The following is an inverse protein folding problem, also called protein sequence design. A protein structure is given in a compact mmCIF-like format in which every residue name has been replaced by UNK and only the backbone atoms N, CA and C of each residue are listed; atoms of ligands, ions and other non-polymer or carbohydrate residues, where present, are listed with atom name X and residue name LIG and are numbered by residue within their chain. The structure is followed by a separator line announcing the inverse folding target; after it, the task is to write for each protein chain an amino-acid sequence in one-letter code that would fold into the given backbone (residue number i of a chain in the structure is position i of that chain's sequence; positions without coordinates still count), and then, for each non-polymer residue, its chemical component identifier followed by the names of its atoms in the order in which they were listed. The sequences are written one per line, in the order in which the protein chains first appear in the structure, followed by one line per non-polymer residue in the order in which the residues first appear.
data_IF_380884250194
#
_entry.id   IF_380884250194
#
_cell.length_a   1.000
_cell.length_b   1.000
_cell.length_c   1.000
_cell.angle_alpha   90.00
_cell.angle_beta   90.00
_cell.angle_gamma   90.00
#
_symmetry.space_group_name_H-M   'P 1'
#
loop_
_entity.id
_entity.type
_entity.pdbx_description
1 polymer ?
#
# COMPACT_ATOMS: atom_id res chain seq x y z
N UNK A 1 -7.92 66.11 -12.42
CA UNK A 1 -7.61 65.04 -12.05
C UNK A 1 -6.94 63.75 -12.63
N UNK A 2 -5.93 63.65 -12.53
CA UNK A 2 -5.01 62.10 -13.11
C UNK A 2 -5.07 61.80 -11.90
N UNK A 3 -5.79 59.78 -11.94
CA UNK A 3 -4.92 59.48 -10.92
C UNK A 3 -4.24 58.07 -11.62
N UNK A 4 -3.18 57.68 -10.57
CA UNK A 4 -2.58 56.43 -10.36
C UNK A 4 -3.51 54.92 -10.66
N UNK A 5 -3.81 54.76 -11.72
CA UNK A 5 -4.99 53.31 -11.63
C UNK A 5 -4.09 52.48 -11.91
N UNK A 6 -3.59 51.70 -10.67
CA UNK A 6 -3.10 50.83 -9.91
C UNK A 6 -3.52 49.68 -10.52
N UNK A 7 -3.17 49.16 -11.95
CA UNK A 7 -3.46 48.16 -12.47
C UNK A 7 -2.56 47.15 -11.60
N UNK A 8 -2.80 45.91 -10.58
CA UNK A 8 -1.99 45.12 -10.23
C UNK A 8 -1.98 44.20 -11.02
N UNK A 9 -1.17 43.80 -12.23
CA UNK A 9 -0.70 42.51 -12.92
C UNK A 9 0.01 42.15 -11.79
N UNK A 10 -0.55 40.86 -11.29
CA UNK A 10 1.09 40.15 -11.12
C UNK A 10 1.23 39.05 -12.49
N UNK A 11 2.07 39.63 -12.82
CA UNK A 11 2.69 39.05 -13.91
C UNK A 11 3.41 37.12 -13.67
N UNK A 12 2.17 36.51 -13.29
CA UNK A 12 2.66 34.92 -13.09
C UNK A 12 2.46 34.54 -15.01
N UNK A 13 3.88 34.36 -15.20
CA UNK A 13 3.96 34.19 -17.18
C UNK A 13 2.99 33.13 -17.48
N UNK A 14 2.14 33.85 -17.93
CA UNK A 14 0.40 33.06 -18.81
C UNK A 14 0.26 33.00 -19.89
N UNK A 15 0.50 32.32 -20.95
CA UNK A 15 -0.07 32.57 -22.20
C UNK A 15 -1.19 31.51 -21.81
N UNK A 16 -2.04 32.37 -21.24
CA UNK A 16 -4.13 31.48 -20.96
C UNK A 16 -4.47 32.38 -19.97
N UNK A 17 -5.76 32.42 -19.93
CA UNK A 17 -6.62 32.80 -19.03
C UNK A 17 -6.90 31.94 -17.78
N UNK A 18 -6.30 32.77 -16.48
CA UNK A 18 -5.74 31.77 -15.14
C UNK A 18 -7.60 31.39 -14.67
N UNK A 19 -7.77 30.07 -15.24
CA UNK A 19 -8.75 29.78 -14.51
C UNK A 19 -8.22 29.21 -13.14
N UNK A 20 -8.34 29.91 -11.92
CA UNK A 20 -8.20 29.01 -10.66
C UNK A 20 -9.00 28.27 -10.20
N UNK A 21 -8.20 26.90 -10.81
CA UNK A 21 -8.85 25.94 -10.39
C UNK A 21 -7.86 25.59 -8.91
N UNK A 22 -8.39 24.60 -8.02
CA UNK A 22 -8.11 24.17 -6.62
C UNK A 22 -6.50 24.77 -6.28
N UNK A 23 -6.74 25.94 -5.66
CA UNK A 23 -5.45 26.19 -5.09
C UNK A 23 -4.01 25.66 -5.34
N UNK A 24 -2.91 26.66 -6.08
CA UNK A 24 -2.18 26.30 -6.19
C UNK A 24 -0.92 26.62 -4.64
N UNK A 25 -0.64 25.53 -4.25
CA UNK A 25 0.09 25.77 -3.36
C UNK A 25 1.54 26.59 -3.22
N UNK A 26 1.80 27.72 -2.65
CA UNK A 26 3.28 28.52 -2.70
C UNK A 26 4.27 27.26 -1.64
N UNK A 27 5.98 27.48 -2.38
CA UNK A 27 6.87 27.09 -1.25
C UNK A 27 7.05 28.15 -0.35
N UNK A 28 7.30 27.53 0.41
CA UNK A 28 7.52 28.05 2.08
C UNK A 28 8.99 29.41 2.08
N UNK A 29 9.51 29.19 0.94
CA UNK A 29 10.70 30.69 0.46
C UNK A 29 9.70 31.47 -0.16
N UNK A 30 8.56 31.54 -0.66
CA UNK A 30 8.16 32.39 -1.52
C UNK A 30 8.23 33.75 -1.26
N UNK A 31 8.75 34.59 -2.78
CA UNK A 31 9.04 35.85 -2.89
C UNK A 31 8.04 36.28 -3.93
N UNK A 32 7.51 37.39 -3.68
CA UNK A 32 6.28 37.87 -4.43
C UNK A 32 7.26 39.54 -5.38
N UNK A 33 6.39 39.30 -6.40
CA UNK A 33 7.03 40.79 -7.17
C UNK A 33 5.13 41.57 -7.01
N UNK A 34 5.53 42.80 -6.49
CA UNK A 34 3.87 43.17 -7.31
C UNK A 34 4.34 44.30 -8.21
N UNK A 35 3.70 44.44 -8.96
CA UNK A 35 3.92 45.23 -10.06
C UNK A 35 2.72 46.27 -10.09
N UNK A 36 2.92 47.68 -10.65
CA UNK A 36 2.11 48.88 -10.13
C UNK A 36 2.47 49.04 -12.11
N UNK A 37 1.39 49.89 -12.52
CA UNK A 37 1.14 50.69 -13.58
C UNK A 37 2.06 51.58 -13.55
N UNK A 38 2.64 52.09 -12.73
CA UNK A 38 3.48 53.94 -12.72
C UNK A 38 4.52 53.52 -11.61
N UNK A 39 5.13 54.42 -11.29
CA UNK A 39 6.38 54.33 -10.59
C UNK A 39 5.93 54.82 -9.28
N UNK A 40 6.84 53.77 -8.08
CA UNK A 40 6.28 53.84 -7.15
C UNK A 40 7.58 54.79 -6.28
N UNK A 41 6.66 55.81 -5.70
CA UNK A 41 7.69 56.49 -4.15
C UNK A 41 8.37 55.30 -3.06
N UNK A 42 9.40 55.29 -3.21
CA UNK A 42 9.84 53.97 -2.20
C UNK A 42 9.89 54.18 -0.61
N UNK A 43 9.45 55.89 -0.54
CA UNK A 43 9.19 55.95 1.42
C UNK A 43 8.17 56.10 1.44
N UNK A 44 7.08 55.38 0.24
CA UNK A 44 5.27 55.35 0.73
C UNK A 44 5.13 53.64 1.12
N UNK A 45 6.15 53.06 0.87
CA UNK A 45 6.43 51.20 1.03
C UNK A 45 6.59 51.18 2.52
N UNK A 46 6.31 50.86 3.10
CA UNK A 46 6.96 50.06 4.98
C UNK A 46 6.22 48.77 5.14
N UNK A 47 6.41 48.78 6.43
CA UNK A 47 5.73 47.42 7.04
C UNK A 47 4.39 47.50 7.60
N UNK A 48 3.98 49.05 7.30
CA UNK A 48 2.43 49.25 7.22
C UNK A 48 1.92 49.46 6.09
N UNK A 49 2.24 49.06 5.01
CA UNK A 49 2.02 49.49 3.57
C UNK A 49 1.86 48.58 2.46
N UNK A 50 2.95 47.44 2.56
CA UNK A 50 3.25 46.14 1.82
C UNK A 50 3.50 45.29 3.03
N UNK A 51 2.43 44.26 3.45
CA UNK A 51 2.92 43.11 4.52
C UNK A 51 2.36 42.03 4.51
N UNK A 52 2.57 40.84 4.98
CA UNK A 52 1.70 39.70 4.93
C UNK A 52 1.47 39.58 6.39
N UNK A 53 0.07 38.97 6.11
CA UNK A 53 -0.64 38.47 7.58
C UNK A 53 -0.62 36.92 7.69
N UNK A 54 -0.67 36.55 8.44
CA UNK A 54 -1.34 35.39 8.79
C UNK A 54 -2.74 35.01 9.33
N UNK A 55 -3.45 33.95 9.05
CA UNK A 55 -5.23 33.57 8.89
C UNK A 55 -5.55 34.09 9.98
N UNK A 56 -5.16 34.36 10.95
CA UNK A 56 -5.47 35.09 12.08
C UNK A 56 -5.51 36.80 12.44
N UNK A 57 -4.64 37.22 11.29
CA UNK A 57 -4.28 38.45 10.84
C UNK A 57 -3.35 39.12 11.32
N UNK A 58 -2.50 38.09 12.48
CA UNK A 58 -1.27 38.41 12.78
C UNK A 58 -0.24 38.87 11.99
N UNK A 59 0.60 40.06 11.89
CA UNK A 59 1.29 40.83 10.94
C UNK A 59 2.50 39.48 10.61
N UNK A 60 3.53 39.17 9.76
CA UNK A 60 4.45 38.48 10.26
C UNK A 60 5.96 39.31 10.09
N UNK A 61 6.62 39.15 11.12
CA UNK A 61 7.16 40.23 11.29
C UNK A 61 8.83 40.56 10.89
N UNK A 62 9.11 39.51 9.60
CA UNK A 62 9.92 39.43 9.35
C UNK A 62 9.91 39.90 8.01
N UNK A 63 8.90 40.01 6.86
CA UNK A 63 8.64 40.62 6.06
C UNK A 63 9.87 42.00 5.81
N UNK A 64 10.41 41.79 4.17
CA UNK A 64 11.48 42.75 3.89
C UNK A 64 10.79 43.15 2.49
N UNK A 65 10.95 44.46 2.06
CA UNK A 65 10.36 45.51 0.91
C UNK A 65 11.75 46.02 0.38
N UNK A 66 11.98 46.08 -1.07
CA UNK A 66 12.45 46.67 -1.99
C UNK A 66 11.78 46.98 -3.29
N UNK A 67 12.20 48.27 -3.58
CA UNK A 67 10.99 49.20 -4.56
C UNK A 67 12.24 49.24 -5.90
N UNK A 68 11.91 48.93 -6.89
CA UNK A 68 12.51 49.35 -8.06
C UNK A 68 11.58 49.79 -9.34
N UNK A 69 11.40 51.16 -9.27
CA UNK A 69 10.23 51.96 -10.17
C UNK A 69 9.49 51.52 -9.85
N UNK A 70 8.53 50.56 -10.94
CA UNK A 70 6.68 49.77 -11.10
C UNK A 70 7.03 48.76 -10.24
N UNK A 71 8.27 48.30 -9.55
CA UNK A 71 8.11 47.00 -8.76
C UNK A 71 8.15 47.02 -7.57
N UNK A 72 7.30 46.10 -6.97
CA UNK A 72 8.14 45.82 -4.69
C UNK A 72 8.02 44.50 -5.36
N UNK A 73 9.16 44.14 -4.81
CA UNK A 73 9.47 42.71 -4.18
C UNK A 73 9.32 42.36 -3.19
N UNK A 74 8.24 41.45 -2.07
CA UNK A 74 8.41 41.04 -0.90
C UNK A 74 9.28 39.96 -0.94
N UNK A 75 9.79 39.84 0.69
CA UNK A 75 10.41 38.81 0.49
C UNK A 75 10.61 38.71 2.27
N UNK A 76 10.32 37.08 2.84
CA UNK A 76 10.30 36.87 4.48
C UNK A 76 11.75 36.07 4.17
N UNK A 77 12.74 36.54 5.16
CA UNK A 77 14.27 36.60 5.75
C UNK A 77 13.74 34.76 6.39
N UNK A 78 12.84 34.96 6.85
CA UNK A 78 12.53 33.43 7.45
C UNK A 78 11.05 32.56 6.26
N UNK A 79 11.59 31.59 6.32
CA UNK A 79 10.63 30.41 6.26
C UNK A 79 8.71 30.82 6.15
N UNK A 80 8.52 30.98 5.68
CA UNK A 80 6.64 30.72 5.84
C UNK A 80 6.14 29.09 6.64
N UNK A 81 5.29 29.37 7.47
CA UNK A 81 4.60 27.64 8.14
C UNK A 81 4.32 27.30 6.89
N UNK A 82 4.43 25.79 6.59
CA UNK A 82 3.75 25.29 5.97
C UNK A 82 2.56 25.05 6.31
N UNK A 83 1.78 24.68 5.46
CA UNK A 83 0.06 24.24 5.04
C UNK A 83 -0.91 25.31 6.04
N UNK A 84 -0.12 26.82 5.52
CA UNK A 84 -0.68 27.99 6.47
C UNK A 84 -1.24 28.92 5.41
N UNK A 85 -2.24 29.66 5.84
CA UNK A 85 -3.12 30.50 5.16
C UNK A 85 -1.93 31.62 5.40
N UNK A 86 -1.67 32.49 4.10
CA UNK A 86 -1.39 33.60 4.58
C UNK A 86 -2.06 34.84 3.46
N UNK A 87 -1.90 35.94 4.05
CA UNK A 87 -3.06 36.93 3.12
C UNK A 87 -1.44 38.29 2.80
N UNK A 88 -1.01 38.61 1.72
CA UNK A 88 -0.41 40.07 0.93
C UNK A 88 -1.03 40.84 1.08
N UNK A 89 -0.72 41.99 1.93
CA UNK A 89 -1.57 43.38 1.72
C UNK A 89 -0.63 44.49 0.84
N UNK A 90 -1.39 45.01 0.08
CA UNK A 90 -1.05 46.39 -0.27
C UNK A 90 -2.02 47.68 0.01
N UNK A 91 -1.67 48.21 0.82
CA UNK A 91 -2.18 49.34 1.63
C UNK A 91 -3.14 50.61 0.40
N UNK A 92 -3.73 51.53 0.52
CA UNK A 92 -4.23 51.94 0.13
C UNK A 92 -3.14 53.26 0.06
N UNK A 93 -2.70 53.15 1.23
CA UNK A 93 -1.54 54.48 1.33
C UNK A 93 0.07 54.65 0.21
N UNK A 94 0.52 53.83 -0.31
CA UNK A 94 0.99 53.41 -1.33
C UNK A 94 0.84 54.45 -2.47
N UNK A 95 2.28 55.19 -2.81
CA UNK A 95 2.23 56.12 -3.68
C UNK A 95 2.89 56.04 -4.61
N UNK A 96 2.65 56.70 -6.00
CA UNK A 96 3.31 56.56 -7.12
C UNK A 96 4.73 57.96 -6.64
N UNK A 97 5.43 58.24 -7.72
CA UNK A 97 6.61 59.40 -7.23
C UNK A 97 5.99 60.81 -7.90
N UNK A 98 4.60 60.50 -8.14
CA UNK A 98 3.81 62.08 -8.04
C UNK A 98 2.89 62.49 -7.13
N UNK A 99 3.11 61.26 -5.83
CA UNK A 99 2.16 61.53 -4.50
C UNK A 99 0.89 61.38 -5.13
N UNK A 100 0.74 60.65 -5.92
CA UNK A 100 -0.62 59.76 -6.18
C UNK A 100 -0.94 58.59 -5.31
N UNK A 101 -1.69 58.24 -4.66
CA UNK A 101 -2.36 57.23 -3.81
C UNK A 101 -2.62 56.45 -4.63
N UNK A 102 -2.79 54.78 -4.14
CA UNK A 102 -3.60 53.69 -4.55
C UNK A 102 -5.12 53.98 -4.63
N UNK A 103 -5.79 53.95 -5.55
CA UNK A 103 -7.49 53.93 -5.45
C UNK A 103 -8.12 53.61 -4.12
N UNK A 104 -7.50 52.03 -4.37
CA UNK A 104 -8.16 51.06 -2.92
C UNK A 104 -6.73 50.01 -2.67
N UNK A 105 -6.80 49.63 -1.56
CA UNK A 105 -5.90 48.62 -0.80
C UNK A 105 -6.51 47.32 -1.94
N UNK A 106 -5.50 46.04 -2.10
CA UNK A 106 -5.89 45.22 -2.53
C UNK A 106 -4.68 44.33 -1.23
N UNK A 107 -5.52 42.92 -1.65
CA UNK A 107 -4.97 41.38 -0.85
C UNK A 107 -5.07 40.32 -1.67
N UNK A 108 -4.52 39.51 -1.53
CA UNK A 108 -4.04 37.87 -2.22
C UNK A 108 -3.83 37.13 -1.33
N UNK A 109 -4.52 36.13 -0.95
CA UNK A 109 -4.80 35.06 -0.03
C UNK A 109 -3.54 34.07 -0.90
N UNK A 110 -2.68 33.18 0.24
CA UNK A 110 -2.04 32.34 -0.43
C UNK A 110 -1.61 31.07 0.81
N UNK A 111 -1.74 29.64 0.23
CA UNK A 111 -1.57 28.43 1.01
C UNK A 111 0.04 28.08 0.63
N UNK A 112 0.70 28.12 2.12
CA UNK A 112 2.34 27.32 1.43
C UNK A 112 2.08 25.80 1.09
N UNK A 113 2.78 25.04 0.67
CA UNK A 113 3.58 23.18 0.56
C UNK A 113 3.14 23.38 1.81
N UNK A 114 2.81 22.08 1.64
CA UNK A 114 2.94 21.18 3.21
C UNK A 114 4.28 20.84 3.81
N UNK A 115 4.27 20.14 4.99
CA UNK A 115 5.80 19.83 5.17
C UNK A 115 6.15 18.74 4.07
N UNK A 116 7.64 18.32 4.46
CA UNK A 116 8.42 17.31 3.74
C UNK A 116 7.88 16.15 4.62
N UNK A 117 7.41 15.01 4.06
CA UNK A 117 6.68 13.97 4.99
C UNK A 117 7.88 13.15 5.11
N UNK A 118 8.53 12.78 6.81
CA UNK A 118 9.81 12.65 7.17
C UNK A 118 9.87 10.94 6.94
N UNK A 119 11.28 10.23 5.83
CA UNK A 119 11.31 8.93 6.12
C UNK A 119 11.35 8.11 7.38
N UNK A 120 10.82 7.25 7.57
CA UNK A 120 10.85 6.01 8.27
C UNK A 120 12.01 6.28 9.28
N UNK A 121 12.61 6.01 10.71
CA UNK A 121 13.98 5.74 10.84
C UNK A 121 13.96 4.22 11.67
N UNK A 122 15.11 3.60 12.21
CA UNK A 122 15.36 2.52 13.28
C UNK A 122 14.45 1.52 11.81
N UNK A 123 14.77 1.16 10.63
CA UNK A 123 14.42 0.00 9.75
C UNK A 123 15.29 -1.04 10.88
N UNK A 124 14.31 -2.22 10.94
CA UNK A 124 15.42 -3.15 11.12
C UNK A 124 14.54 -4.38 10.20
N UNK A 125 15.66 -5.69 10.33
CA UNK A 125 14.56 -6.92 9.57
C UNK A 125 15.62 -8.25 10.45
N UNK A 126 14.44 -9.31 10.65
CA UNK A 126 15.31 -10.16 11.88
C UNK A 126 14.05 -11.31 10.78
N UNK A 127 15.14 -12.75 10.73
CA UNK A 127 14.52 -13.70 10.38
C UNK A 127 14.21 -14.53 11.67
N UNK A 128 12.94 -15.44 11.27
CA UNK A 128 11.64 -15.87 11.79
C UNK A 128 11.33 -17.11 11.46
N UNK A 129 11.02 -18.22 11.85
CA UNK A 129 10.46 -19.43 11.16
C UNK A 129 8.63 -19.86 11.40
N UNK A 130 7.66 -19.78 10.75
CA UNK A 130 6.45 -19.97 10.68
C UNK A 130 6.45 -21.56 11.36
N UNK A 131 5.11 -22.02 11.50
CA UNK A 131 4.94 -23.36 12.08
C UNK A 131 5.36 -24.49 11.17
N UNK A 132 5.62 -23.94 9.82
CA UNK A 132 6.01 -25.13 8.80
C UNK A 132 7.47 -25.20 8.89
N UNK A 133 8.37 -24.42 9.74
CA UNK A 133 9.62 -23.70 9.49
C UNK A 133 10.29 -23.21 8.62
N UNK A 134 9.50 -22.44 7.39
CA UNK A 134 9.72 -21.92 6.35
C UNK A 134 10.40 -20.45 6.52
N UNK A 135 11.37 -19.97 6.33
CA UNK A 135 11.26 -18.84 6.93
C UNK A 135 10.76 -17.81 6.69
N UNK A 136 10.57 -16.54 7.53
CA UNK A 136 9.87 -15.33 7.05
C UNK A 136 11.11 -14.32 7.45
N UNK A 137 10.47 -12.90 7.10
CA UNK A 137 11.38 -11.83 7.73
C UNK A 137 10.25 -11.18 8.21
N UNK A 138 10.94 -10.61 9.62
CA UNK A 138 9.44 -9.47 10.20
C UNK A 138 10.42 -7.91 10.27
N UNK A 139 9.80 -7.43 9.27
CA UNK A 139 10.67 -5.75 9.23
C UNK A 139 9.64 -5.01 10.27
N UNK A 140 10.49 -4.10 10.75
CA UNK A 140 9.91 -3.70 11.76
C UNK A 140 10.72 -2.04 11.98
N UNK A 141 9.65 -1.07 11.93
CA UNK A 141 10.28 0.46 11.98
C UNK A 141 9.80 1.31 13.26
N UNK A 142 10.45 2.94 13.30
CA UNK A 142 9.70 3.88 13.97
C UNK A 142 8.30 4.47 13.63
N UNK A 143 7.25 4.53 14.37
CA UNK A 143 6.46 5.30 13.59
C UNK A 143 6.70 6.53 13.64
N UNK A 144 6.46 7.13 12.42
CA UNK A 144 6.63 8.70 11.99
C UNK A 144 5.42 9.41 12.44
N UNK A 145 5.47 10.23 13.30
CA UNK A 145 4.23 11.30 14.08
C UNK A 145 3.48 11.88 12.86
N UNK A 146 2.34 11.31 12.30
CA UNK A 146 1.27 12.22 12.05
C UNK A 146 1.70 10.94 10.55
N UNK A 147 2.28 10.04 10.35
CA UNK A 147 1.57 9.59 9.14
C UNK A 147 0.40 8.91 8.82
N UNK A 148 -0.26 8.95 8.12
CA UNK A 148 -1.31 7.68 7.38
C UNK A 148 -1.16 6.30 7.53
N UNK A 149 0.30 5.78 7.19
CA UNK A 149 0.79 4.58 6.94
C UNK A 149 2.01 4.04 5.64
N UNK A 150 2.47 3.33 5.39
CA UNK A 150 3.58 3.19 5.18
C UNK A 150 3.38 2.26 3.88
N UNK A 151 4.30 2.87 2.86
CA UNK A 151 4.35 1.80 1.55
C UNK A 151 5.63 1.13 1.87
N UNK A 152 5.53 0.30 1.69
CA UNK A 152 6.59 -0.83 2.00
C UNK A 152 7.27 -1.29 0.55
N UNK A 153 9.02 -1.24 0.62
CA UNK A 153 9.52 -1.93 -0.94
C UNK A 153 10.37 -2.76 -0.44
N UNK A 154 10.72 -3.72 -0.95
CA UNK A 154 11.19 -5.09 -0.54
C UNK A 154 12.24 -5.22 -2.33
N UNK A 155 13.10 -6.71 -2.42
CA UNK A 155 14.18 -7.35 -3.42
C UNK A 155 14.76 -7.87 -3.11
N UNK A 156 15.47 -9.21 -4.07
CA UNK A 156 16.57 -9.58 -3.65
C UNK A 156 17.79 -8.81 -4.64
N UNK A 157 17.66 -7.65 -5.00
CA UNK A 157 18.90 -7.07 -6.09
C UNK A 157 18.75 -5.56 -5.30
N UNK A 158 19.73 -4.98 -6.42
CA UNK A 158 19.66 -3.47 -6.22
C UNK A 158 18.37 -2.83 -6.67
N UNK A 159 17.55 -3.10 -7.46
CA UNK A 159 16.33 -2.99 -7.50
C UNK A 159 15.12 -3.20 -6.58
N UNK A 160 14.92 -2.37 -5.96
CA UNK A 160 13.17 -2.71 -5.03
C UNK A 160 12.32 -2.55 -5.69
N UNK A 161 11.29 -3.28 -5.02
CA UNK A 161 9.70 -3.21 -5.68
C UNK A 161 8.85 -2.85 -4.54
N UNK A 162 7.70 -2.05 -4.91
CA UNK A 162 6.44 -1.43 -3.91
C UNK A 162 5.62 -2.99 -3.65
N UNK A 163 5.25 -3.31 -2.64
CA UNK A 163 4.55 -3.88 -2.20
C UNK A 163 2.96 -3.28 -2.29
N UNK A 164 2.13 -4.10 -2.95
CA UNK A 164 1.27 -3.42 -3.80
C UNK A 164 -0.31 -4.52 -3.52
N UNK A 165 -1.88 -3.68 -3.57
CA UNK A 165 -3.23 -4.56 -3.78
C UNK A 165 -3.27 -5.13 -4.81
N UNK A 166 -3.79 -6.24 -5.17
CA UNK A 166 -3.99 -6.83 -6.44
C UNK A 166 -4.64 -5.77 -7.58
N UNK A 167 -5.04 -4.54 -6.98
CA UNK A 167 -5.39 -3.84 -8.22
C UNK A 167 -4.06 -2.91 -8.57
N UNK A 168 -2.92 -3.03 -8.24
CA UNK A 168 -1.77 -2.47 -8.35
C UNK A 168 -1.52 -1.26 -7.86
N UNK A 169 -2.21 -1.04 -7.21
CA UNK A 169 -1.88 0.10 -6.10
C UNK A 169 -1.19 0.13 -5.14
N UNK A 170 0.16 0.84 -4.59
CA UNK A 170 0.46 0.82 -2.64
C UNK A 170 -0.47 0.56 -2.11
N UNK A 171 -0.02 -0.72 -1.28
CA UNK A 171 -0.91 -1.15 0.12
C UNK A 171 -0.86 0.18 1.05
N UNK A 172 -1.08 0.48 1.90
CA UNK A 172 -0.92 1.26 2.97
C UNK A 172 -0.23 0.80 4.79
N UNK A 173 0.50 -0.18 4.67
CA UNK A 173 0.74 -0.87 6.10
C UNK A 173 0.86 -0.44 7.59
N UNK A 174 1.10 -0.94 8.03
CA UNK A 174 1.22 -0.25 9.59
C UNK A 174 2.53 -1.49 10.12
N UNK A 175 3.36 -0.82 10.41
CA UNK A 175 4.43 -1.78 11.55
C UNK A 175 4.28 -3.08 12.13
N UNK A 176 4.69 -3.91 12.13
CA UNK A 176 5.65 -4.43 11.84
C UNK A 176 5.20 -5.28 10.19
N UNK A 177 6.07 -5.40 9.07
CA UNK A 177 5.71 -5.72 8.09
C UNK A 177 6.10 -7.46 8.13
N UNK A 178 5.25 -8.17 7.71
CA UNK A 178 6.02 -9.90 7.38
C UNK A 178 6.09 -10.10 5.77
N UNK A 179 7.28 -10.50 5.78
CA UNK A 179 7.91 -11.19 4.37
C UNK A 179 7.58 -12.67 4.29
N UNK A 180 6.65 -13.11 3.84
CA UNK A 180 6.49 -14.74 3.90
C UNK A 180 6.77 -15.65 2.79
N UNK A 181 7.72 -14.88 1.87
CA UNK A 181 7.62 -15.38 -0.09
C UNK A 181 9.14 -15.07 0.32
N UNK A 182 10.17 -15.06 1.31
CA UNK A 182 11.45 -15.34 1.35
C UNK A 182 12.34 -16.90 0.82
N UNK A 183 13.13 -16.52 0.29
CA UNK A 183 14.46 -18.02 -0.49
C UNK A 183 15.17 -18.14 0.38
N UNK A 184 16.15 -19.43 1.30
CA UNK A 184 16.91 -20.05 1.89
C UNK A 184 18.13 -19.36 1.10
N UNK A 185 19.28 -18.78 1.10
CA UNK A 185 20.45 -18.31 1.09
C UNK A 185 19.99 -17.28 0.07
N UNK A 186 19.31 -16.31 -0.12
CA UNK A 186 18.70 -15.11 -0.85
C UNK A 186 19.57 -13.66 0.37
N UNK A 187 19.94 -13.17 -0.31
CA UNK A 187 20.19 -11.81 0.27
C UNK A 187 18.31 -10.41 0.06
N UNK A 188 17.78 -10.47 1.03
CA UNK A 188 16.55 -9.82 0.90
C UNK A 188 17.04 -7.92 1.40
N UNK A 189 16.55 -6.86 0.89
CA UNK A 189 16.47 -5.47 1.17
C UNK A 189 15.38 -4.94 1.05
N UNK A 190 14.99 -4.28 2.42
CA UNK A 190 13.80 -3.72 2.84
C UNK A 190 13.98 -2.13 3.10
N UNK A 191 12.62 -1.43 3.03
CA UNK A 191 12.86 -0.06 3.42
C UNK A 191 11.24 0.31 3.19
N UNK A 192 11.09 1.64 3.75
CA UNK A 192 9.62 2.01 4.14
C UNK A 192 9.76 3.14 3.62
N UNK A 193 8.80 4.17 3.25
CA UNK A 193 8.06 4.88 3.03
C UNK A 193 6.93 5.48 3.49
N UNK A 194 6.63 6.69 4.20
CA UNK A 194 5.62 7.16 5.21
C UNK A 194 4.40 7.90 4.45
N UNK A 195 3.47 7.62 4.45
CA UNK A 195 2.71 8.33 3.74
C UNK A 195 1.77 9.46 4.28
N UNK A 196 1.47 10.54 4.00
CA UNK A 196 0.60 11.44 4.59
C UNK A 196 0.02 12.34 3.34
N UNK A 197 -1.79 12.27 3.31
CA UNK A 197 -2.17 13.02 2.56
C UNK A 197 -2.03 12.06 1.21
N UNK A 198 -2.07 10.95 1.28
CA UNK A 198 -1.64 11.04 -0.28
C UNK A 198 0.34 10.78 -0.68
N UNK A 199 1.24 11.65 -0.30
CA UNK A 199 2.40 11.92 -0.22
C UNK A 199 3.02 11.15 0.40
N UNK A 200 4.33 10.96 -0.32
CA UNK A 200 5.66 9.99 0.30
C UNK A 200 6.55 10.50 0.68
N UNK A 201 7.44 9.99 1.81
CA UNK A 201 8.38 10.18 2.16
C UNK A 201 9.46 10.16 1.12
N UNK A 202 11.10 10.62 1.59
CA UNK A 202 11.90 9.79 1.15
C UNK A 202 11.90 8.06 1.36
N UNK A 203 12.59 7.28 0.59
CA UNK A 203 13.06 6.17 1.30
C UNK A 203 13.99 6.24 2.58
N UNK A 204 13.43 5.31 3.99
CA UNK A 204 14.20 4.67 4.71
C UNK A 204 15.40 4.28 4.62
N UNK A 205 16.17 4.04 5.65
CA UNK A 205 17.54 3.23 5.00
C UNK A 205 17.15 2.44 4.69
N UNK A 206 17.89 1.23 4.20
CA UNK A 206 17.88 0.29 3.39
C UNK A 206 18.51 -0.73 4.74
N UNK A 207 17.60 -1.74 4.58
CA UNK A 207 18.11 -3.20 5.57
C UNK A 207 18.26 -4.39 4.85
N UNK A 208 19.14 -4.96 4.64
CA UNK A 208 19.90 -6.26 3.95
C UNK A 208 20.08 -7.05 4.89
N UNK A 209 19.25 -8.51 4.68
CA UNK A 209 18.91 -9.53 5.33
C UNK A 209 19.59 -11.24 4.38
N UNK A 210 20.30 -11.76 4.73
CA UNK A 210 20.83 -13.27 4.11
C UNK A 210 20.05 -14.20 4.76
N UNK A 211 18.81 -15.01 4.27
CA UNK A 211 17.89 -15.45 4.91
C UNK A 211 19.05 -16.87 4.78
N UNK A 212 19.56 -17.54 5.93
CA UNK A 212 20.59 -18.46 6.03
C UNK A 212 20.31 -19.79 4.91
N UNK A 213 21.29 -19.73 4.17
CA UNK A 213 20.95 -21.38 3.77
C UNK A 213 21.32 -22.67 4.04
N UNK A 214 20.76 -23.68 4.08
CA UNK A 214 21.11 -24.75 4.75
C UNK A 214 20.49 -24.55 6.55
N UNK A 215 20.01 -24.54 6.88
CA UNK A 215 18.49 -24.66 7.73
C UNK A 215 17.39 -24.82 7.43
N UNK A 216 17.41 -26.17 6.34
CA UNK A 216 16.35 -27.17 6.81
C UNK A 216 16.69 -28.03 8.20
N UNK A 217 16.17 -27.78 9.09
CA UNK A 217 16.85 -28.36 10.37
C UNK A 217 15.98 -29.61 9.86
N UNK A 218 17.30 -30.36 9.51
CA UNK A 218 17.27 -31.42 8.66
C UNK A 218 15.81 -32.70 8.63
N UNK A 219 15.29 -32.61 7.48
CA UNK A 219 14.38 -33.49 7.61
C UNK A 219 14.78 -35.06 7.95
N UNK A 220 14.74 -34.89 9.29
CA UNK A 220 15.50 -35.69 10.05
C UNK A 220 14.11 -36.38 11.09
N UNK A 221 12.93 -36.78 9.54
CA UNK A 221 11.66 -37.71 10.07
C UNK A 221 10.88 -36.80 11.24
N UNK A 222 9.92 -35.57 10.54
CA UNK A 222 9.05 -35.38 11.40
C UNK A 222 8.63 -36.55 12.45
N UNK A 223 8.54 -36.42 13.57
CA UNK A 223 8.36 -36.96 14.60
C UNK A 223 6.88 -37.72 14.49
N UNK A 224 6.99 -39.12 14.31
CA UNK A 224 5.50 -39.47 15.22
C UNK A 224 4.79 -38.39 16.23
N UNK A 225 5.38 -37.42 16.93
CA UNK A 225 4.10 -36.45 17.39
C UNK A 225 3.06 -35.39 16.43
N UNK A 226 4.02 -35.02 15.38
CA UNK A 226 3.22 -34.28 14.17
C UNK A 226 2.25 -34.86 13.32
N UNK A 227 2.03 -35.80 13.41
CA UNK A 227 0.93 -37.29 13.06
C UNK A 227 -0.38 -37.04 14.17
N UNK A 228 0.08 -36.89 14.87
CA UNK A 228 -0.50 -37.36 16.32
C UNK A 228 -1.08 -36.14 16.73
N UNK A 229 -0.71 -34.98 16.54
CA UNK A 229 -1.70 -33.87 16.49
C UNK A 229 -2.20 -33.69 15.29
N UNK A 230 -2.59 -34.06 14.44
CA UNK A 230 -3.30 -33.74 12.89
C UNK A 230 -4.18 -34.78 13.34
N UNK A 231 -4.32 -35.99 13.83
CA UNK A 231 -5.33 -36.94 14.22
C UNK A 231 -6.17 -35.88 15.47
N UNK A 232 -5.76 -35.14 16.00
CA UNK A 232 -6.84 -34.17 17.18
C UNK A 232 -7.48 -33.35 16.99
N UNK A 233 -7.09 -32.80 15.19
CA UNK A 233 -7.95 -31.29 14.63
C UNK A 233 -8.67 -32.31 13.33
N UNK A 234 -10.01 -33.02 13.80
CA UNK A 234 -11.24 -33.21 13.08
C UNK A 234 -11.64 -31.60 13.01
N UNK A 235 -12.69 -31.46 11.96
CA UNK A 235 -12.89 -30.05 11.32
C UNK A 235 -14.21 -30.71 12.23
N UNK A 236 -14.78 -29.44 12.82
CA UNK A 236 -16.02 -29.62 13.28
C UNK A 236 -16.49 -28.64 12.54
N UNK A 237 -17.46 -29.44 11.16
CA UNK A 237 -18.87 -28.61 10.58
C UNK A 237 -19.71 -28.14 11.89
N UNK A 238 -19.64 -26.89 11.38
CA UNK A 238 -20.80 -26.05 12.67
C UNK A 238 -21.70 -25.17 11.94
N UNK A 239 -22.63 -26.33 11.76
CA UNK A 239 -24.23 -25.55 11.25
C UNK A 239 -24.63 -25.22 9.84
N UNK A 240 -26.34 -25.45 9.52
CA UNK A 240 -26.55 -25.61 8.59
C UNK A 240 -26.71 -24.06 8.61
N UNK A 241 -26.24 -23.91 7.16
CA UNK A 241 -27.09 -22.01 6.54
C UNK A 241 -27.95 -22.82 5.46
N UNK A 242 -29.46 -23.04 5.88
CA UNK A 242 -30.58 -23.34 4.60
C UNK A 242 -30.15 -21.58 3.59
N UNK A 243 -29.27 -21.23 2.90
CA UNK A 243 -29.36 -20.40 1.71
C UNK A 243 -28.85 -20.98 0.36
N UNK A 244 -29.64 -20.53 -0.17
CA UNK A 244 -28.64 -21.65 -1.83
C UNK A 244 -28.12 -20.18 -2.46
N UNK A 245 -26.56 -20.23 -1.94
CA UNK A 245 -25.56 -19.83 -2.61
C UNK A 245 -24.60 -20.45 -2.83
N UNK A 246 -23.66 -20.25 -3.65
CA UNK A 246 -22.38 -20.34 -4.09
C UNK A 246 -21.57 -20.02 -2.57
N UNK A 247 -21.38 -20.84 -2.13
CA UNK A 247 -20.20 -20.59 -0.78
C UNK A 247 -18.72 -21.29 -1.04
N UNK A 248 -17.99 -19.79 -1.48
CA UNK A 248 -16.57 -20.15 -1.93
C UNK A 248 -16.29 -20.27 -0.59
N UNK A 249 -15.45 -21.98 -0.05
CA UNK A 249 -14.82 -22.05 1.06
C UNK A 249 -12.97 -21.80 0.82
N UNK A 250 -12.53 -20.64 0.73
CA UNK A 250 -10.75 -21.30 0.18
C UNK A 250 -10.32 -21.85 1.49
N UNK A 251 -9.75 -22.92 1.41
CA UNK A 251 -8.57 -23.81 2.32
C UNK A 251 -7.32 -23.77 2.11
N UNK A 252 -6.55 -23.24 2.41
CA UNK A 252 -5.04 -23.14 1.90
C UNK A 252 -4.36 -23.99 2.92
N UNK A 253 -4.58 -25.48 2.58
CA UNK A 253 -3.22 -26.62 3.25
C UNK A 253 -2.22 -26.38 3.36
N UNK A 254 -1.17 -26.42 3.83
CA UNK A 254 0.55 -25.80 3.74
C UNK A 254 0.98 -25.89 2.28
N UNK A 255 1.47 -24.37 2.83
CA UNK A 255 2.39 -23.85 1.41
C UNK A 255 1.96 -24.18 -0.09
N UNK A 256 0.67 -23.62 -0.77
CA UNK A 256 0.16 -23.62 -1.66
C UNK A 256 0.62 -24.92 -3.01
N UNK A 257 0.14 -25.99 -2.24
CA UNK A 257 0.24 -27.07 -2.80
C UNK A 257 -1.03 -27.55 -3.33
N UNK A 258 -2.46 -26.95 -2.93
CA UNK A 258 -3.71 -27.29 -3.81
C UNK A 258 -5.05 -26.18 -2.94
N UNK A 259 -5.42 -25.76 -4.14
CA UNK A 259 -6.59 -24.93 -3.93
C UNK A 259 -7.92 -26.22 -3.94
N UNK A 260 -8.88 -26.03 -2.94
CA UNK A 260 -9.68 -27.32 -2.88
C UNK A 260 -11.11 -26.06 -3.45
N UNK A 261 -11.72 -26.34 -5.00
CA UNK A 261 -13.05 -25.54 -4.71
C UNK A 261 -13.84 -26.93 -4.32
N UNK A 262 -15.68 -26.47 -3.52
CA UNK A 262 -16.32 -27.56 -3.65
C UNK A 262 -17.76 -26.96 -3.92
N UNK A 263 -17.94 -27.84 -4.88
CA UNK A 263 -19.30 -27.64 -5.24
C UNK A 263 -20.23 -28.47 -4.41
N UNK A 264 -21.57 -27.48 -3.79
CA UNK A 264 -22.84 -28.21 -2.82
C UNK A 264 -24.05 -28.19 -3.98
N UNK A 265 -24.80 -29.27 -3.51
CA UNK A 265 -25.70 -29.72 -4.16
C UNK A 265 -26.71 -30.04 -3.03
N UNK A 266 -28.19 -29.69 -2.18
CA UNK A 266 -28.73 -30.28 -1.75
C UNK A 266 -28.25 -30.07 -0.70
N UNK A 267 -26.75 -29.28 -0.11
CA UNK A 267 -26.36 -29.71 1.08
C UNK A 267 -24.98 -31.18 1.53
N UNK A 268 -25.15 -31.45 0.08
CA UNK A 268 -24.16 -32.24 -0.20
C UNK A 268 -23.08 -31.69 -1.24
N UNK A 269 -21.50 -32.42 -0.58
CA UNK A 269 -20.83 -32.11 -1.69
C UNK A 269 -20.87 -32.93 -2.91
N UNK A 270 -21.34 -32.16 -3.84
CA UNK A 270 -21.24 -32.89 -5.28
C UNK A 270 -19.95 -32.86 -6.47
N UNK A 271 -19.04 -32.00 -5.82
CA UNK A 271 -17.80 -32.09 -6.40
C UNK A 271 -16.59 -31.39 -5.60
N UNK A 272 -15.21 -32.19 -5.74
CA UNK A 272 -14.00 -31.38 -5.22
C UNK A 272 -13.16 -31.42 -6.27
N UNK A 273 -12.37 -30.13 -6.58
CA UNK A 273 -11.70 -29.99 -7.55
C UNK A 273 -10.18 -29.30 -6.82
N UNK A 274 -9.64 -30.64 -6.72
CA UNK A 274 -8.43 -29.88 -6.08
C UNK A 274 -7.43 -29.61 -7.03
N UNK A 275 -6.97 -28.19 -7.08
CA UNK A 275 -5.95 -27.88 -8.17
C UNK A 275 -4.45 -28.06 -7.20
N UNK A 276 -3.54 -28.58 -8.20
CA UNK A 276 -2.39 -28.85 -7.60
C UNK A 276 -1.14 -27.97 -8.27
N UNK A 277 -0.49 -27.63 -7.66
CA UNK A 277 0.93 -26.38 -8.61
C UNK A 277 1.52 -27.22 -9.99
N UNK A 278 2.11 -26.81 -10.28
CA UNK A 278 2.98 -27.44 -11.80
C UNK A 278 4.12 -28.68 -11.71
N UNK A 279 3.50 -30.04 -11.25
CA UNK A 279 4.61 -30.41 -10.82
C UNK A 279 5.49 -30.86 -11.85
N UNK A 280 5.74 -30.02 -13.04
CA UNK A 280 6.94 -30.77 -14.11
C UNK A 280 8.20 -30.72 -13.66
N UNK A 281 8.28 -29.78 -12.48
CA UNK A 281 9.61 -29.72 -11.78
C UNK A 281 9.91 -30.95 -11.10
N UNK A 282 9.45 -31.57 -10.61
CA UNK A 282 9.57 -32.71 -9.75
C UNK A 282 9.85 -34.16 -10.92
N UNK A 283 10.74 -35.15 -10.54
CA UNK A 283 10.55 -36.38 -11.04
C UNK A 283 9.77 -37.02 -10.83
N UNK A 284 9.91 -37.89 -11.95
CA UNK A 284 8.35 -38.95 -11.95
C UNK A 284 8.64 -39.93 -10.79
N UNK A 285 9.72 -40.06 -9.95
CA UNK A 285 9.27 -41.08 -8.83
C UNK A 285 8.66 -39.50 -7.38
N UNK A 286 8.90 -38.76 -7.62
CA UNK A 286 7.83 -37.93 -6.33
C UNK A 286 6.97 -37.60 -6.71
N UNK A 287 6.94 -37.08 -8.14
CA UNK A 287 5.10 -37.19 -8.50
C UNK A 287 4.42 -38.28 -7.82
N UNK A 288 5.18 -39.49 -8.78
CA UNK A 288 4.38 -41.12 -8.36
C UNK A 288 4.17 -41.35 -6.54
N UNK A 289 4.97 -40.69 -5.73
CA UNK A 289 4.85 -41.08 -4.35
C UNK A 289 4.11 -39.98 -3.50
N UNK A 290 3.97 -39.03 -4.65
CA UNK A 290 2.73 -38.02 -3.79
C UNK A 290 1.23 -38.04 -4.27
N UNK A 291 1.17 -38.70 -5.66
CA UNK A 291 -0.09 -39.11 -5.64
C UNK A 291 -0.51 -40.36 -4.89
N UNK A 292 0.53 -41.47 -4.45
CA UNK A 292 0.30 -42.71 -3.86
C UNK A 292 0.23 -41.90 -2.34
N UNK A 293 0.51 -40.83 -1.83
CA UNK A 293 0.64 -40.67 -0.72
C UNK A 293 -0.97 -39.81 -0.92
N UNK A 294 -1.11 -39.57 -1.61
CA UNK A 294 -2.79 -38.43 -1.79
C UNK A 294 -3.44 -39.64 -1.86
N UNK A 295 -3.62 -40.63 -2.22
CA UNK A 295 -4.63 -41.35 -2.36
C UNK A 295 -4.77 -42.16 -1.03
N UNK A 296 -3.55 -42.60 -0.74
CA UNK A 296 -3.58 -43.22 0.98
C UNK A 296 -4.55 -42.65 1.56
N UNK A 297 -4.00 -41.24 1.49
CA UNK A 297 -4.45 -40.38 2.81
C UNK A 297 -6.05 -39.95 2.44
N UNK A 298 -6.65 -39.96 1.15
CA UNK A 298 -7.96 -39.88 0.68
C UNK A 298 -9.13 -40.71 0.98
N UNK A 299 -8.59 -42.02 0.94
CA UNK A 299 -9.34 -43.35 0.99
C UNK A 299 -9.23 -43.98 2.41
N UNK A 300 -8.06 -43.38 2.88
CA UNK A 300 -8.63 -43.25 4.43
C UNK A 300 -9.59 -42.76 5.14
N UNK A 301 -9.76 -41.32 4.50
CA UNK A 301 -10.94 -40.75 5.08
C UNK A 301 -12.11 -40.52 4.73
N UNK A 302 -12.28 -41.29 2.97
CA UNK A 302 -13.37 -40.99 2.18
C UNK A 302 -13.58 -42.59 2.06
N UNK A 303 -12.82 -43.95 2.58
CA UNK A 303 -13.15 -44.95 2.05
C UNK A 303 -12.89 -45.33 1.06
N UNK A 304 -13.63 -46.23 0.26
CA UNK A 304 -13.35 -46.62 -0.73
C UNK A 304 -13.99 -45.98 -1.89
N UNK A 305 -14.65 -45.14 -2.00
CA UNK A 305 -15.40 -44.05 -2.54
C UNK A 305 -14.59 -43.37 -3.01
N UNK A 306 -12.92 -42.85 -3.09
CA UNK A 306 -12.26 -41.96 -3.43
C UNK A 306 -12.01 -42.53 -4.30
N UNK A 307 -12.01 -42.37 -5.71
CA UNK A 307 -10.91 -42.94 -6.62
C UNK A 307 -10.21 -41.73 -7.41
N UNK A 308 -9.16 -41.70 -7.80
CA UNK A 308 -8.19 -40.80 -8.60
C UNK A 308 -8.64 -41.03 -10.02
N UNK A 309 -9.32 -40.07 -10.81
CA UNK A 309 -9.59 -40.27 -12.38
C UNK A 309 -8.56 -39.38 -13.04
N UNK A 310 -7.33 -39.82 -13.65
CA UNK A 310 -6.36 -39.44 -14.40
C UNK A 310 -7.33 -38.89 -15.96
N UNK A 311 -7.96 -38.18 -15.74
CA UNK A 311 -8.22 -37.74 -17.49
C UNK A 311 -7.33 -36.43 -18.09
N UNK A 312 -6.71 -36.62 -18.70
CA UNK A 312 -6.03 -35.58 -19.75
C UNK A 312 -7.06 -34.92 -20.86
N UNK A 313 -7.34 -33.24 -20.49
CA UNK A 313 -8.05 -33.05 -21.45
C UNK A 313 -7.26 -31.82 -22.07
N UNK A 314 -6.64 -32.03 -23.56
CA UNK A 314 -6.15 -31.43 -24.44
C UNK A 314 -7.47 -30.64 -24.91
N UNK A 315 -7.34 -28.95 -23.89
CA UNK A 315 -8.16 -27.70 -24.65
C UNK A 315 -7.73 -26.76 -25.14
N UNK A 316 -7.46 -26.87 -26.54
CA UNK A 316 -6.08 -24.96 -26.18
C UNK A 316 -6.72 -23.96 -26.93
N UNK A 317 -5.98 -22.71 -26.66
CA UNK A 317 -6.16 -21.54 -27.64
C UNK A 317 -4.84 -21.28 -27.15
N UNK A 318 -3.83 -20.37 -28.15
CA UNK A 318 -2.48 -20.00 -27.91
C UNK A 318 -2.36 -18.55 -27.61
N UNK A 319 -2.12 -18.39 -26.55
CA UNK A 319 -1.01 -17.19 -26.56
C UNK A 319 -0.15 -17.04 -25.51
N UNK A 320 0.82 -17.29 -25.18
CA UNK A 320 1.90 -17.42 -23.62
C UNK A 320 1.76 -18.80 -23.14
N UNK A 321 2.61 -19.41 -23.11
CA UNK A 321 3.06 -20.21 -21.66
C UNK A 321 2.04 -21.64 -22.47
N UNK A 322 2.92 -23.21 -21.99
CA UNK A 322 1.96 -24.26 -21.86
C UNK A 322 1.77 -24.00 -20.50
N UNK A 323 0.16 -24.02 -19.93
CA UNK A 323 0.18 -24.39 -18.49
C UNK A 323 -0.54 -26.05 -19.16
N UNK A 324 0.29 -27.38 -18.53
CA UNK A 324 -0.61 -28.25 -18.17
C UNK A 324 -1.55 -28.20 -17.43
N UNK A 325 -2.88 -27.85 -17.51
CA UNK A 325 -3.84 -28.08 -16.34
C UNK A 325 -4.48 -29.83 -16.26
N UNK A 326 -3.29 -30.38 -15.25
CA UNK A 326 -3.92 -31.54 -14.84
C UNK A 326 -4.66 -31.34 -13.85
N UNK A 327 -6.16 -31.84 -14.46
CA UNK A 327 -7.39 -31.53 -13.79
C UNK A 327 -8.08 -32.85 -12.97
N UNK A 328 -7.96 -33.16 -11.86
CA UNK A 328 -8.01 -34.42 -11.07
C UNK A 328 -9.84 -34.24 -10.74
N UNK A 329 -10.03 -34.84 -11.52
CA UNK A 329 -11.52 -35.16 -11.26
C UNK A 329 -12.31 -36.40 -10.14
N UNK A 330 -12.19 -35.89 -8.64
CA UNK A 330 -13.20 -36.59 -7.64
C UNK A 330 -14.59 -36.78 -8.04
N UNK A 331 -14.60 -38.11 -8.43
CA UNK A 331 -16.23 -38.44 -8.96
C UNK A 331 -16.87 -39.11 -7.54
N UNK A 332 -17.61 -38.86 -6.37
CA UNK A 332 -18.36 -39.56 -5.49
C UNK A 332 -19.34 -40.40 -6.09
N UNK A 333 -19.14 -41.68 -6.13
CA UNK A 333 -20.20 -42.71 -6.40
C UNK A 333 -20.92 -43.23 -5.63
N UNK A 334 -22.05 -42.34 -5.06
CA UNK A 334 -23.69 -43.24 -4.35
C UNK A 334 -24.11 -42.25 -3.91
N UNK A 335 -25.50 -41.69 -4.31
CA UNK A 335 -26.69 -40.95 -3.59
C UNK A 335 -27.63 -41.60 -2.72
N UNK A 336 -26.68 -42.78 -2.19
CA UNK A 336 -27.99 -43.77 -1.30
C UNK A 336 -27.04 -43.58 -0.15
N UNK A 337 -27.27 -43.51 1.22
CA UNK A 337 -27.32 -43.56 2.10
C UNK A 337 -25.69 -42.96 2.85
N UNK A 338 -25.60 -41.40 3.16
CA UNK A 338 -25.40 -40.71 3.81
C UNK A 338 -26.15 -40.45 5.21
N UNK A 339 -27.01 -41.92 5.95
CA UNK A 339 -27.33 -41.41 7.26
C UNK A 339 -26.62 -41.94 8.27
N UNK A 340 -26.29 -41.69 9.27
CA UNK A 340 -25.19 -42.11 10.12
C UNK A 340 -23.61 -42.90 9.71
N UNK A 341 -22.82 -41.83 9.86
CA UNK A 341 -21.65 -41.38 11.09
C UNK A 341 -21.74 -40.54 12.26
N UNK A 342 -22.32 -41.51 12.72
CA UNK A 342 -23.14 -41.12 14.25
C UNK A 342 -22.06 -39.87 15.14
N UNK A 343 -21.97 -38.49 15.29
CA UNK A 343 -21.77 -38.51 16.93
C UNK A 343 -22.41 -38.81 17.79
N UNK A 344 -21.70 -39.93 18.69
CA UNK A 344 -22.27 -40.10 19.80
C UNK A 344 -21.59 -39.03 21.02
N UNK A 345 -22.35 -38.59 21.37
CA UNK A 345 -22.41 -37.69 22.81
C UNK A 345 -22.89 -38.64 23.79
N UNK A 346 -22.34 -39.17 24.77
CA UNK A 346 -23.18 -39.86 25.90
C UNK A 346 -23.40 -39.28 27.05
N UNK A 347 -24.49 -38.84 27.38
CA UNK A 347 -25.19 -38.33 28.36
C UNK A 347 -24.57 -38.96 29.92
N UNK A 348 -24.07 -38.43 30.91
CA UNK A 348 -24.43 -38.86 32.24
C UNK A 348 -23.62 -37.85 33.36
N UNK A 349 -25.05 -37.89 34.05
CA UNK A 349 -25.24 -37.07 35.44
C UNK A 349 -24.10 -37.65 36.49
#
# INVERSE_FOLDING_TARGET
MRYAAALIFFIIFLNGAPVFGEEERVPVDKRWTVEFSVDIDPVSVTEDTVYVTTENGEKVASVETKTEGRFVYVSNPSTYNYDTVYTLHVEKRVSSVQGEALLSGETEDFRTEHAPVQAPEGVTAEISYNHYGKPEVLVDWSPVPGADGYHFYYGDGEAMETFRNMDGTPETILPPFRDSFVYEGETWRYGAKSVKDGRESSLSEVQEITVPGDVSPGWVGESREFVEEMHQYRPTITEETEEVGLVYANGVFAGEMASFDYQFNEGKVTRTVIAFPDFSQYSEADQSRFFDYMTEELSGQFGDAAFIDESYSESGVRSAGWVAETSIRLVLNRSEDLTTAGVMISPVD
#
